data_IF_071377293957
#
_entry.id   IF_071377293957
#
_cell.length_a   1.000
_cell.length_b   1.000
_cell.length_c   1.000
_cell.angle_alpha   90.00
_cell.angle_beta   90.00
_cell.angle_gamma   90.00
#
_symmetry.space_group_name_H-M   'P 1'
#
loop_
_entity.id
_entity.type
_entity.pdbx_description
1 polymer ?
#
# COMPACT_ATOMS: atom_id res chain seq x y z
N UNK A 1 -1.49 53.56 13.14
CA UNK A 1 -2.69 53.25 13.19
C UNK A 1 -2.70 52.05 11.73
N UNK A 2 -2.33 51.24 11.21
CA UNK A 2 -3.32 50.64 10.64
C UNK A 2 -2.81 49.05 10.76
N UNK A 3 -4.19 48.66 11.20
CA UNK A 3 -3.53 46.82 11.24
C UNK A 3 -4.23 46.26 9.99
N UNK A 4 -3.62 45.19 9.49
CA UNK A 4 -4.03 44.76 8.25
C UNK A 4 -5.18 43.43 8.62
N UNK A 5 -5.95 44.26 7.78
CA UNK A 5 -7.79 44.02 7.57
C UNK A 5 -7.65 41.95 7.43
N UNK A 6 -8.51 41.59 8.57
CA UNK A 6 -8.54 40.21 8.76
C UNK A 6 -9.17 39.33 7.73
N UNK A 7 -8.95 38.54 6.83
CA UNK A 7 -8.83 37.62 5.96
C UNK A 7 -10.25 36.47 6.35
N UNK A 8 -10.54 36.86 7.58
CA UNK A 8 -11.57 35.82 8.10
C UNK A 8 -12.94 36.47 7.97
N UNK A 9 -13.25 37.57 7.76
CA UNK A 9 -14.56 37.85 7.89
C UNK A 9 -15.02 38.19 6.36
N UNK A 10 -14.94 37.16 5.33
CA UNK A 10 -15.06 36.81 3.90
C UNK A 10 -15.87 35.29 4.19
N UNK A 11 -16.02 34.79 5.53
CA UNK A 11 -17.07 33.32 5.28
C UNK A 11 -18.27 34.16 5.50
N UNK A 12 -18.71 34.71 4.74
CA UNK A 12 -20.05 35.49 4.51
C UNK A 12 -20.88 34.10 3.71
N UNK A 13 -21.45 32.96 4.46
CA UNK A 13 -22.64 32.17 4.46
C UNK A 13 -23.13 32.19 2.93
N UNK A 14 -22.25 31.82 1.91
CA UNK A 14 -22.75 31.04 1.11
C UNK A 14 -23.90 30.19 1.07
N UNK A 15 -24.98 30.96 0.23
CA UNK A 15 -26.06 30.20 0.06
C UNK A 15 -25.85 28.73 -0.77
N UNK A 16 -27.39 28.27 -0.72
CA UNK A 16 -26.90 26.63 -1.21
C UNK A 16 -26.16 27.09 -2.74
N UNK A 17 -26.76 27.67 -3.61
CA UNK A 17 -26.85 28.10 -5.02
C UNK A 17 -25.10 28.66 -5.46
N UNK A 18 -24.43 29.25 -4.49
CA UNK A 18 -23.28 29.43 -4.38
C UNK A 18 -22.09 28.12 -4.27
N UNK A 19 -22.64 27.66 -2.98
CA UNK A 19 -21.62 26.26 -3.00
C UNK A 19 -22.22 25.46 -3.88
N UNK A 20 -23.75 25.08 -4.89
CA UNK A 20 -23.36 24.13 -5.89
C UNK A 20 -22.51 24.37 -6.90
N UNK A 21 -22.43 26.10 -7.34
CA UNK A 21 -21.93 26.31 -8.59
C UNK A 21 -20.00 26.06 -7.87
N UNK A 22 -19.76 25.95 -6.29
CA UNK A 22 -18.56 25.95 -6.59
C UNK A 22 -18.22 24.45 -6.56
N UNK A 23 -19.49 23.46 -6.21
CA UNK A 23 -19.00 22.14 -6.65
C UNK A 23 -18.91 21.21 -8.14
N UNK A 24 -19.35 22.28 -9.08
CA UNK A 24 -19.66 22.31 -10.62
C UNK A 24 -17.61 22.59 -10.99
N UNK A 25 -17.66 23.60 -10.38
CA UNK A 25 -16.45 24.22 -10.43
C UNK A 25 -14.76 23.41 -9.86
N UNK A 26 -15.31 22.72 -8.84
CA UNK A 26 -14.72 21.80 -8.47
C UNK A 26 -14.25 20.35 -8.82
N UNK A 27 -15.59 20.07 -9.73
CA UNK A 27 -15.49 18.96 -11.26
C UNK A 27 -14.89 19.04 -11.95
N UNK A 28 -15.07 20.82 -12.83
CA UNK A 28 -14.72 20.94 -14.05
C UNK A 28 -12.96 20.97 -13.51
N UNK A 29 -12.61 21.19 -12.82
CA UNK A 29 -11.32 21.19 -12.36
C UNK A 29 -10.64 20.19 -12.16
N UNK A 30 -11.02 19.04 -11.67
CA UNK A 30 -10.58 17.55 -11.58
C UNK A 30 -10.71 17.14 -13.22
N UNK A 31 -11.98 17.59 -13.92
CA UNK A 31 -12.04 16.64 -15.02
C UNK A 31 -10.74 17.47 -16.41
N UNK A 32 -10.48 18.58 -16.16
CA UNK A 32 -9.61 19.46 -17.09
C UNK A 32 -8.03 18.52 -16.57
N UNK A 33 -7.92 18.47 -14.92
CA UNK A 33 -6.55 17.83 -14.79
C UNK A 33 -6.41 16.46 -15.46
N UNK A 34 -7.28 15.68 -15.13
CA UNK A 34 -7.37 14.39 -15.82
C UNK A 34 -7.31 14.48 -17.14
N UNK A 35 -7.54 14.73 -18.18
CA UNK A 35 -7.48 15.25 -19.39
C UNK A 35 -6.19 16.23 -19.62
N UNK A 36 -5.58 17.11 -18.74
CA UNK A 36 -4.20 17.17 -19.07
C UNK A 36 -3.07 16.05 -18.48
N UNK A 37 -3.31 15.69 -17.90
CA UNK A 37 -2.39 14.48 -17.28
C UNK A 37 -2.78 13.60 -18.30
N UNK A 38 -3.94 12.83 -19.07
CA UNK A 38 -3.24 12.09 -20.23
C UNK A 38 -3.21 12.44 -21.39
N UNK A 39 -2.70 13.86 -21.24
CA UNK A 39 -2.13 14.99 -22.24
C UNK A 39 -0.24 14.56 -22.58
N UNK A 40 -0.13 15.03 -21.30
CA UNK A 40 0.67 14.61 -20.85
C UNK A 40 1.70 13.36 -20.73
N UNK A 41 0.89 12.26 -20.42
CA UNK A 41 1.51 10.60 -20.80
C UNK A 41 1.56 10.83 -22.20
N UNK A 42 0.69 11.05 -23.34
CA UNK A 42 1.35 10.88 -24.22
C UNK A 42 2.69 12.25 -25.34
N UNK A 43 2.77 13.48 -24.72
CA UNK A 43 3.80 14.25 -24.90
C UNK A 43 5.13 13.44 -24.42
N UNK A 44 4.64 13.05 -23.16
CA UNK A 44 6.06 12.49 -22.84
C UNK A 44 6.75 10.85 -23.79
N UNK A 45 5.74 10.11 -24.09
CA UNK A 45 5.55 8.95 -25.18
C UNK A 45 6.75 9.48 -26.37
N UNK A 46 6.32 10.81 -26.87
CA UNK A 46 6.60 11.85 -28.09
C UNK A 46 8.27 11.60 -27.97
N UNK A 47 8.17 12.33 -26.70
CA UNK A 47 9.66 13.31 -25.93
C UNK A 47 10.55 11.92 -26.11
N UNK A 48 10.00 10.85 -25.16
CA UNK A 48 10.87 9.66 -25.41
C UNK A 48 11.15 9.31 -26.70
N UNK A 49 10.43 9.18 -27.69
CA UNK A 49 10.68 8.95 -28.87
C UNK A 49 11.69 9.48 -29.82
N UNK A 50 11.49 10.98 -29.73
CA UNK A 50 12.14 12.10 -29.97
C UNK A 50 13.39 11.78 -29.64
N UNK A 51 14.01 11.52 -28.34
CA UNK A 51 15.08 11.90 -27.58
C UNK A 51 15.82 10.34 -28.21
N UNK A 52 14.93 9.39 -28.55
CA UNK A 52 15.49 7.93 -29.17
C UNK A 52 16.15 8.39 -30.78
N UNK A 53 15.55 8.99 -31.32
CA UNK A 53 15.68 9.64 -33.03
C UNK A 53 17.23 10.80 -32.52
N UNK A 54 16.65 11.03 -31.61
CA UNK A 54 18.45 12.19 -31.38
C UNK A 54 19.79 11.56 -31.59
N UNK A 55 19.47 10.23 -30.77
CA UNK A 55 20.57 9.56 -30.54
C UNK A 55 20.70 9.19 -31.77
N UNK A 56 19.86 8.26 -32.35
CA UNK A 56 20.32 7.16 -33.62
C UNK A 56 21.08 8.32 -34.51
N UNK A 57 20.30 9.32 -34.81
CA UNK A 57 20.73 10.47 -35.70
C UNK A 57 22.23 10.95 -35.16
N UNK A 58 22.42 10.90 -34.23
CA UNK A 58 23.93 11.63 -33.70
C UNK A 58 24.64 10.31 -34.31
N UNK A 59 24.55 9.39 -33.77
CA UNK A 59 25.23 8.21 -34.22
C UNK A 59 25.56 8.14 -35.64
N UNK A 60 24.56 8.63 -36.78
CA UNK A 60 25.00 8.46 -37.84
C UNK A 60 25.45 9.65 -38.37
N UNK A 61 25.43 10.77 -37.92
CA UNK A 61 26.18 12.09 -38.21
C UNK A 61 28.19 11.52 -37.71
N UNK A 62 27.72 10.96 -36.28
CA UNK A 62 29.15 11.03 -35.71
C UNK A 62 30.11 9.68 -36.49
N UNK A 63 29.18 8.85 -37.24
CA UNK A 63 29.76 7.96 -38.40
C UNK A 63 30.24 8.84 -39.87
N UNK A 64 29.25 9.28 -40.71
CA UNK A 64 29.20 10.10 -41.53
C UNK A 64 30.77 11.25 -41.50
N UNK A 65 30.48 11.83 -40.31
CA UNK A 65 31.62 12.21 -39.96
C UNK A 65 33.38 11.90 -40.07
N UNK A 66 33.15 10.61 -39.31
CA UNK A 66 34.30 9.63 -39.35
C UNK A 66 34.79 9.18 -40.84
N UNK A 67 33.34 9.04 -41.79
CA UNK A 67 34.27 8.93 -42.86
C UNK A 67 34.70 10.00 -44.10
N UNK A 68 34.31 11.07 -43.93
CA UNK A 68 34.78 12.26 -44.19
C UNK A 68 36.14 12.54 -43.99
N UNK A 69 36.46 12.44 -42.85
CA UNK A 69 37.73 12.98 -42.19
C UNK A 69 38.93 11.52 -42.41
N UNK A 70 38.26 10.51 -42.65
CA UNK A 70 39.19 9.27 -43.44
C UNK A 70 39.24 9.69 -44.72
N UNK A 71 38.65 9.83 -45.62
CA UNK A 71 39.19 10.08 -47.06
C UNK A 71 39.50 11.67 -46.73
N UNK A 72 39.85 12.72 -46.00
CA UNK A 72 40.43 13.37 -45.90
C UNK A 72 42.18 13.44 -45.61
N UNK A 73 42.30 12.38 -44.28
CA UNK A 73 43.45 12.26 -43.63
C UNK A 73 44.63 11.20 -44.51
N UNK A 74 44.19 10.47 -45.56
CA UNK A 74 45.10 9.46 -46.41
C UNK A 74 46.03 10.36 -47.13
N UNK A 75 47.34 10.21 -47.04
CA UNK A 75 48.41 11.05 -47.68
C UNK A 75 48.29 10.76 -49.47
N UNK A 76 48.42 11.73 -49.85
CA UNK A 76 48.67 11.40 -51.60
C UNK A 76 49.74 10.82 -52.05
N UNK A 77 50.92 10.38 -51.15
CA UNK A 77 52.09 9.98 -51.44
C UNK A 77 52.19 8.32 -52.03
N UNK A 78 51.31 7.25 -51.34
CA UNK A 78 51.22 6.28 -51.47
C UNK A 78 50.23 5.66 -52.67
N UNK A 79 49.42 6.57 -53.35
CA UNK A 79 48.03 5.69 -53.86
C UNK A 79 48.02 6.95 -55.21
N UNK A 80 48.85 7.57 -55.60
CA UNK A 80 48.54 9.13 -56.96
C UNK A 80 48.44 8.14 -57.85
N UNK A 81 49.33 6.94 -57.92
CA UNK A 81 49.72 6.71 -59.67
C UNK A 81 48.26 5.68 -60.01
N UNK A 82 47.04 5.34 -59.44
CA UNK A 82 45.90 4.45 -60.09
C UNK A 82 44.49 5.43 -60.35
N UNK A 83 44.71 6.20 -59.12
CA UNK A 83 42.80 6.88 -58.66
C UNK A 83 42.37 8.24 -58.54
N UNK A 84 43.12 9.09 -59.24
CA UNK A 84 43.03 10.34 -58.96
C UNK A 84 41.43 11.32 -59.37
N UNK A 85 40.90 10.81 -60.33
CA UNK A 85 39.88 11.01 -60.63
C UNK A 85 38.39 10.48 -59.94
N UNK A 86 38.31 9.40 -59.10
CA UNK A 86 37.24 8.51 -58.17
C UNK A 86 37.33 9.34 -56.93
N UNK A 87 38.53 9.27 -56.13
CA UNK A 87 38.40 10.51 -55.11
C UNK A 87 37.78 11.17 -54.82
N UNK A 88 37.76 12.28 -55.70
CA UNK A 88 37.49 13.26 -55.85
C UNK A 88 35.84 13.19 -55.47
N UNK A 89 35.34 12.60 -56.38
CA UNK A 89 33.91 11.99 -56.63
C UNK A 89 33.58 11.34 -55.32
N UNK A 90 33.92 11.09 -55.04
CA UNK A 90 33.90 9.73 -53.48
C UNK A 90 34.05 11.05 -51.96
N UNK A 91 34.82 11.98 -51.95
CA UNK A 91 34.61 12.69 -51.01
C UNK A 91 33.64 13.92 -51.53
N UNK A 92 33.37 14.14 -52.43
CA UNK A 92 31.82 15.11 -52.25
C UNK A 92 30.71 14.31 -52.30
N UNK A 93 30.47 13.29 -52.96
CA UNK A 93 29.40 12.42 -52.22
C UNK A 93 29.47 12.34 -50.63
N UNK A 94 30.52 12.09 -49.91
CA UNK A 94 30.57 11.50 -48.18
C UNK A 94 30.60 12.95 -47.79
N UNK A 95 30.96 13.97 -48.18
CA UNK A 95 30.42 14.97 -47.58
C UNK A 95 28.81 16.03 -47.97
N UNK A 96 28.07 15.30 -49.23
CA UNK A 96 26.96 15.17 -49.18
C UNK A 96 25.76 14.48 -48.29
N UNK A 97 26.35 13.25 -47.64
CA UNK A 97 25.79 12.40 -46.61
C UNK A 97 26.03 13.05 -45.38
N UNK A 98 27.03 13.15 -44.86
CA UNK A 98 27.23 14.27 -44.11
C UNK A 98 26.83 16.06 -43.63
N UNK A 99 26.29 16.40 -44.75
CA UNK A 99 25.23 17.37 -45.03
C UNK A 99 23.66 16.97 -44.38
N UNK A 100 23.45 15.68 -45.26
CA UNK A 100 22.52 14.94 -45.18
C UNK A 100 21.82 14.68 -43.39
N UNK A 101 23.00 13.96 -43.11
CA UNK A 101 23.07 13.48 -41.26
C UNK A 101 22.77 14.50 -40.62
N UNK A 102 23.76 15.81 -41.11
CA UNK A 102 23.56 16.77 -40.11
C UNK A 102 22.26 17.79 -40.06
N UNK A 103 21.47 17.33 -41.36
CA UNK A 103 20.21 18.09 -41.40
C UNK A 103 19.43 17.21 -40.60
N UNK A 104 19.39 15.86 -40.55
CA UNK A 104 18.42 14.76 -40.36
C UNK A 104 18.21 15.42 -38.55
N UNK A 105 19.77 14.97 -37.78
CA UNK A 105 19.61 15.30 -36.76
C UNK A 105 19.36 16.50 -36.10
N UNK A 106 19.33 17.80 -36.62
CA UNK A 106 19.30 19.19 -36.36
C UNK A 106 17.62 19.08 -36.21
N UNK A 107 16.87 18.40 -37.31
CA UNK A 107 15.44 18.10 -37.38
C UNK A 107 15.11 17.52 -36.09
N UNK A 108 15.44 16.51 -35.61
CA UNK A 108 15.29 15.15 -34.39
C UNK A 108 15.27 16.03 -33.07
N UNK A 109 16.34 17.19 -33.22
CA UNK A 109 16.54 18.20 -32.28
C UNK A 109 15.66 18.76 -31.86
N UNK A 110 15.34 19.72 -33.22
CA UNK A 110 14.06 20.60 -32.65
C UNK A 110 12.86 19.90 -32.88
N UNK A 111 13.02 18.44 -33.05
CA UNK A 111 11.39 17.82 -32.73
C UNK A 111 11.22 17.47 -31.00
N UNK A 112 12.60 16.97 -30.62
CA UNK A 112 12.69 16.86 -28.88
C UNK A 112 12.56 18.18 -28.26
N UNK A 113 13.07 18.86 -28.82
CA UNK A 113 12.77 20.47 -28.13
C UNK A 113 11.33 20.78 -28.00
N UNK A 114 10.66 21.00 -28.81
CA UNK A 114 9.48 21.03 -29.06
C UNK A 114 8.80 19.98 -28.32
N UNK A 115 8.53 18.62 -28.12
CA UNK A 115 7.98 17.83 -27.44
C UNK A 115 8.45 18.30 -26.19
N UNK A 116 9.78 18.37 -25.50
CA UNK A 116 9.61 18.86 -24.62
C UNK A 116 9.02 20.23 -24.03
N UNK A 117 8.89 20.89 -24.67
CA UNK A 117 8.27 22.03 -24.40
C UNK A 117 7.07 22.10 -23.62
N UNK A 118 6.10 21.20 -24.82
CA UNK A 118 4.84 20.52 -24.57
C UNK A 118 4.87 19.98 -23.08
N UNK A 119 5.58 18.85 -22.98
CA UNK A 119 5.35 18.61 -21.63
C UNK A 119 5.54 19.59 -20.09
N UNK A 120 6.72 20.49 -20.25
CA UNK A 120 6.77 21.21 -19.53
C UNK A 120 5.57 21.93 -19.33
N UNK A 121 5.26 22.53 -20.94
CA UNK A 121 3.47 23.53 -20.71
C UNK A 121 2.45 22.90 -19.93
N UNK A 122 2.28 21.29 -20.56
CA UNK A 122 1.19 20.69 -19.73
C UNK A 122 1.18 20.41 -17.98
N UNK A 123 2.57 20.38 -18.21
CA UNK A 123 2.97 20.54 -16.22
C UNK A 123 2.95 21.58 -15.40
N UNK A 124 3.38 22.54 -15.88
CA UNK A 124 3.10 24.13 -15.89
C UNK A 124 1.37 24.11 -15.43
N UNK A 125 0.07 23.79 -16.31
CA UNK A 125 -1.19 23.69 -16.02
C UNK A 125 -1.62 22.96 -14.76
N UNK A 126 -1.20 21.54 -14.94
CA UNK A 126 -1.58 20.75 -14.12
C UNK A 126 -0.98 21.71 -12.89
N UNK A 127 -0.01 22.09 -12.71
CA UNK A 127 0.66 22.93 -11.66
C UNK A 127 -0.46 23.84 -10.95
N UNK A 128 -0.70 24.70 -12.13
CA UNK A 128 -2.38 26.14 -11.93
C UNK A 128 -2.94 25.42 -11.04
N UNK A 129 -3.73 23.92 -11.74
CA UNK A 129 -4.57 23.94 -10.45
C UNK A 129 -4.81 23.52 -8.95
N UNK A 130 -3.05 24.09 -8.83
CA UNK A 130 -3.25 23.78 -7.39
C UNK A 130 -3.52 22.22 -6.59
N UNK A 131 -3.75 22.43 -5.34
CA UNK A 131 -4.26 20.87 -4.12
C UNK A 131 -5.82 21.25 -4.51
N UNK A 132 -6.25 20.38 -5.45
CA UNK A 132 -7.89 19.91 -5.94
C UNK A 132 -8.36 19.57 -4.46
N UNK A 133 -7.65 18.82 -3.91
CA UNK A 133 -8.83 17.33 -2.79
C UNK A 133 -8.70 18.22 -1.76
N UNK A 134 -7.54 19.66 -1.34
CA UNK A 134 -8.09 20.54 -0.54
C UNK A 134 -9.22 21.32 -0.59
N UNK A 135 -9.04 21.99 -1.94
CA UNK A 135 -9.90 22.89 -2.33
C UNK A 135 -11.43 22.18 -2.36
N UNK A 136 -11.66 20.67 -2.95
CA UNK A 136 -13.03 20.04 -2.87
C UNK A 136 -13.11 19.60 -1.27
N UNK A 137 -12.67 19.18 -0.67
CA UNK A 137 -12.70 18.92 0.93
C UNK A 137 -13.34 20.24 1.64
N UNK A 138 -12.70 21.59 1.20
CA UNK A 138 -13.51 23.05 1.64
C UNK A 138 -14.60 23.25 1.16
N UNK A 139 -15.14 23.10 0.24
CA UNK A 139 -16.36 23.08 -0.52
C UNK A 139 -17.32 22.17 0.34
N UNK A 140 -17.00 21.04 0.24
CA UNK A 140 -17.57 20.01 1.13
C UNK A 140 -18.12 20.52 2.33
N UNK A 141 -17.02 20.82 2.88
CA UNK A 141 -17.30 20.96 4.40
C UNK A 141 -18.25 22.42 4.59
N UNK A 142 -17.97 23.39 3.63
CA UNK A 142 -18.83 24.63 3.71
C UNK A 142 -20.62 24.01 3.34
N UNK A 143 -21.05 23.15 2.51
CA UNK A 143 -21.92 22.50 1.95
C UNK A 143 -22.44 21.54 3.20
N UNK A 144 -21.98 20.95 4.00
CA UNK A 144 -22.27 20.13 5.44
C UNK A 144 -22.72 21.40 6.67
N UNK A 145 -22.00 22.20 6.39
CA UNK A 145 -22.27 23.22 7.54
C UNK A 145 -23.59 24.55 6.77
N UNK A 146 -23.65 24.43 5.64
CA UNK A 146 -24.98 25.01 5.45
C UNK A 146 -26.08 24.23 5.17
N UNK A 147 -26.09 22.96 4.95
CA UNK A 147 -27.34 22.01 5.50
C UNK A 147 -27.77 21.79 6.85
N UNK A 148 -26.68 21.63 7.71
CA UNK A 148 -27.05 22.23 9.16
C UNK A 148 -27.61 23.24 9.47
N UNK A 149 -27.14 24.39 8.97
CA UNK A 149 -27.98 25.84 9.58
C UNK A 149 -28.92 26.13 8.98
N UNK A 150 -29.41 25.63 7.57
CA UNK A 150 -30.09 25.59 7.00
C UNK A 150 -31.44 24.98 7.67
N UNK A 151 -31.21 24.24 8.46
CA UNK A 151 -32.31 23.09 8.67
C UNK A 151 -32.79 22.07 7.71
N UNK A 152 -31.83 21.68 6.90
CA UNK A 152 -32.30 21.04 5.53
C UNK A 152 -32.16 19.16 6.18
N UNK A 153 -33.04 18.70 5.51
CA UNK A 153 -33.26 17.19 6.19
C UNK A 153 -32.03 16.55 5.69
N UNK A 154 -31.21 16.91 4.91
CA UNK A 154 -30.30 15.63 4.78
C UNK A 154 -28.89 16.69 5.91
N UNK A 155 -28.88 17.52 6.09
CA UNK A 155 -28.18 18.07 7.50
C UNK A 155 -28.33 17.41 9.08
N UNK A 156 -29.44 16.97 9.17
CA UNK A 156 -29.97 15.93 10.23
C UNK A 156 -29.29 14.74 10.00
N UNK A 157 -29.46 14.44 8.49
CA UNK A 157 -29.12 13.17 7.98
C UNK A 157 -27.60 12.79 8.17
N UNK A 158 -26.70 13.91 7.75
CA UNK A 158 -25.35 13.74 7.80
C UNK A 158 -25.26 13.74 9.62
N UNK A 159 -25.50 14.52 10.32
CA UNK A 159 -25.19 14.13 12.09
C UNK A 159 -25.74 12.79 12.67
N UNK A 160 -26.49 11.95 11.88
CA UNK A 160 -26.92 10.39 12.59
C UNK A 160 -26.08 9.74 11.42
N UNK A 161 -25.21 10.35 10.65
CA UNK A 161 -24.49 9.49 10.02
C UNK A 161 -23.13 9.45 10.33
N UNK A 162 -22.82 10.64 10.79
CA UNK A 162 -21.75 11.13 12.22
C UNK A 162 -21.78 9.79 13.17
N UNK A 163 -22.65 9.83 13.73
CA UNK A 163 -23.08 9.10 15.14
C UNK A 163 -22.65 7.37 14.32
N UNK A 164 -23.35 6.98 13.55
CA UNK A 164 -23.45 5.71 13.14
C UNK A 164 -21.82 5.65 12.52
N UNK A 165 -21.24 5.99 12.17
CA UNK A 165 -20.12 6.04 11.10
C UNK A 165 -19.24 5.87 12.65
N UNK A 166 -19.29 6.56 13.73
CA UNK A 166 -18.42 6.61 15.14
C UNK A 166 -18.43 5.35 15.33
N UNK A 167 -19.77 4.75 16.01
CA UNK A 167 -20.31 3.29 16.31
C UNK A 167 -19.46 2.20 15.62
N UNK A 168 -19.58 2.71 14.24
CA UNK A 168 -18.78 1.23 13.22
C UNK A 168 -17.85 1.42 13.29
N UNK A 169 -16.93 2.21 12.96
CA UNK A 169 -15.31 2.82 13.32
C UNK A 169 -14.97 2.05 14.91
N UNK A 170 -15.97 2.10 15.70
CA UNK A 170 -15.34 1.34 16.84
C UNK A 170 -15.66 -0.01 17.02
N UNK A 171 -16.73 -0.95 16.70
CA UNK A 171 -17.06 -1.80 16.27
C UNK A 171 -15.85 -2.52 15.27
N UNK A 172 -15.46 -2.08 14.55
CA UNK A 172 -14.48 -2.42 13.10
C UNK A 172 -12.89 -2.61 14.11
N UNK A 173 -12.89 -1.45 14.76
CA UNK A 173 -11.46 -1.50 15.54
C UNK A 173 -11.40 -2.40 16.51
N UNK A 174 -12.61 -2.71 17.26
CA UNK A 174 -12.18 -3.81 18.31
C UNK A 174 -12.00 -5.46 17.84
N UNK A 175 -13.01 -5.10 16.78
CA UNK A 175 -12.75 -6.58 15.85
C UNK A 175 -11.23 -6.51 15.73
N UNK A 176 -10.85 -5.58 14.80
CA UNK A 176 -9.67 -5.62 14.08
C UNK A 176 -8.29 -6.12 15.34
N UNK A 177 -8.47 -5.61 16.51
CA UNK A 177 -7.83 -5.44 18.10
C UNK A 177 -7.77 -6.99 18.22
N UNK A 178 -8.90 -8.07 18.47
CA UNK A 178 -9.34 -9.12 18.73
C UNK A 178 -8.73 -9.96 17.40
N UNK A 179 -8.87 -9.75 16.26
CA UNK A 179 -7.98 -10.07 15.35
C UNK A 179 -6.20 -10.61 15.12
N UNK A 180 -6.22 -9.17 15.70
CA UNK A 180 -4.84 -9.51 16.09
C UNK A 180 -4.61 -10.29 17.07
N UNK A 181 -4.90 -10.51 18.44
CA UNK A 181 -4.93 -11.58 19.47
C UNK A 181 -5.31 -12.84 18.91
N UNK A 182 -6.37 -13.10 18.42
CA UNK A 182 -6.62 -14.49 17.63
C UNK A 182 -4.96 -15.40 16.96
N UNK A 183 -4.48 -14.08 16.16
CA UNK A 183 -3.37 -14.42 14.91
C UNK A 183 -2.37 -14.66 16.12
N UNK A 184 -2.10 -14.06 16.91
CA UNK A 184 -0.79 -13.88 18.15
C UNK A 184 -1.28 -15.15 18.55
N UNK A 185 -2.36 -15.58 19.59
CA UNK A 185 -2.71 -16.65 19.94
C UNK A 185 -2.30 -18.05 19.61
N UNK A 186 -2.62 -17.50 18.16
CA UNK A 186 -2.73 -19.59 17.02
C UNK A 186 -1.39 -19.09 17.04
N UNK A 187 -0.15 -18.30 16.80
CA UNK A 187 0.86 -18.33 16.21
C UNK A 187 1.62 -19.06 17.68
N UNK A 188 1.31 -18.44 18.97
CA UNK A 188 2.30 -19.12 19.77
C UNK A 188 1.86 -20.95 20.03
N UNK A 189 0.95 -21.17 19.50
CA UNK A 189 0.39 -22.13 20.07
C UNK A 189 1.13 -23.39 18.50
N UNK A 190 1.46 -22.86 18.06
CA UNK A 190 2.20 -23.52 16.47
C UNK A 190 3.66 -23.55 16.93
N UNK A 191 3.97 -22.21 18.14
CA UNK A 191 5.56 -22.62 18.21
C UNK A 191 5.23 -23.80 18.98
N UNK A 192 4.78 -23.89 20.31
CA UNK A 192 4.60 -25.03 21.19
C UNK A 192 4.39 -26.03 20.27
N UNK A 193 3.34 -26.46 19.56
CA UNK A 193 3.60 -27.66 18.83
C UNK A 193 4.77 -28.16 18.00
N UNK A 194 5.48 -27.38 17.45
CA UNK A 194 6.70 -26.82 16.98
C UNK A 194 7.49 -28.00 17.79
N UNK A 195 7.72 -27.01 19.16
CA UNK A 195 8.71 -27.72 20.39
C UNK A 195 8.66 -29.09 20.43
N UNK A 196 6.99 -29.17 20.82
CA UNK A 196 6.59 -30.60 21.15
C UNK A 196 6.75 -31.70 20.31
N UNK A 197 6.42 -31.15 18.97
CA UNK A 197 6.80 -32.20 17.96
C UNK A 197 8.11 -32.74 17.25
N UNK A 198 8.83 -31.23 17.78
CA UNK A 198 10.20 -31.70 17.15
C UNK A 198 11.53 -32.91 18.05
N UNK A 199 10.41 -33.28 19.42
CA UNK A 199 11.63 -34.10 20.01
C UNK A 199 11.20 -35.40 19.54
N UNK A 200 11.79 -36.27 18.49
CA UNK A 200 11.94 -37.49 18.67
C UNK A 200 12.91 -38.13 19.62
N UNK A 201 12.96 -37.46 20.40
CA UNK A 201 13.38 -38.53 21.81
C UNK A 201 12.66 -38.54 23.19
N UNK A 202 11.66 -37.92 23.49
CA UNK A 202 10.56 -38.08 24.64
C UNK A 202 10.18 -39.87 25.29
N UNK A 203 10.65 -40.60 23.99
CA UNK A 203 10.35 -42.28 23.96
C UNK A 203 11.96 -42.54 24.65
N UNK A 204 12.95 -42.00 24.62
CA UNK A 204 14.27 -42.15 25.65
C UNK A 204 14.47 -41.75 26.94
N UNK A 205 13.77 -40.86 27.40
CA UNK A 205 13.33 -40.38 28.89
C UNK A 205 12.62 -41.51 29.47
N UNK A 206 12.40 -42.20 29.30
CA UNK A 206 11.59 -43.65 30.47
C UNK A 206 12.75 -44.40 30.46
N UNK A 207 13.76 -44.85 28.96
CA UNK A 207 14.63 -45.63 28.88
C UNK A 207 15.91 -45.52 29.70
N UNK A 208 16.24 -44.93 29.85
CA UNK A 208 17.81 -44.21 30.94
C UNK A 208 17.65 -43.50 32.21
N UNK A 209 17.30 -44.31 32.73
CA UNK A 209 17.68 -44.15 34.23
C UNK A 209 18.90 -43.89 34.75
N UNK A 210 19.69 -43.01 34.58
CA UNK A 210 21.27 -43.16 34.91
C UNK A 210 22.25 -42.76 33.55
N UNK A 211 22.52 -41.48 33.18
CA UNK A 211 23.72 -41.23 32.78
C UNK A 211 23.67 -39.82 32.51
N UNK A 212 24.72 -39.06 32.84
CA UNK A 212 25.04 -37.81 32.88
C UNK A 212 25.17 -36.86 31.13
N UNK A 213 25.20 -37.57 30.52
CA UNK A 213 25.25 -36.69 29.30
C UNK A 213 24.02 -36.07 28.61
N UNK A 214 22.67 -37.27 29.09
CA UNK A 214 21.41 -36.97 28.26
C UNK A 214 20.89 -35.81 29.25
N UNK A 215 21.06 -35.76 30.17
CA UNK A 215 20.09 -34.19 31.17
C UNK A 215 20.12 -32.53 30.53
N UNK A 216 21.17 -32.65 30.15
CA UNK A 216 21.34 -31.08 29.68
C UNK A 216 20.35 -30.46 28.35
N UNK A 217 20.59 -31.22 27.46
CA UNK A 217 19.57 -31.01 26.22
C UNK A 217 17.97 -31.82 26.46
N UNK A 218 17.96 -32.41 27.36
CA UNK A 218 16.14 -32.38 28.01
C UNK A 218 16.19 -31.34 28.90
N UNK A 219 16.28 -31.12 29.83
CA UNK A 219 16.20 -29.49 30.18
C UNK A 219 15.39 -28.59 29.77
N UNK A 220 16.59 -28.07 28.88
CA UNK A 220 16.86 -26.79 27.54
C UNK A 220 14.97 -26.85 27.02
N UNK A 221 14.73 -28.17 26.44
CA UNK A 221 13.75 -28.06 25.59
C UNK A 221 12.40 -28.38 26.21
N UNK A 222 12.06 -28.87 27.61
CA UNK A 222 11.15 -28.76 28.54
C UNK A 222 10.88 -27.26 28.94
N UNK A 223 12.16 -26.52 29.52
CA UNK A 223 12.11 -25.24 29.83
C UNK A 223 11.49 -24.29 28.57
N UNK A 224 12.12 -24.91 27.35
CA UNK A 224 11.32 -23.67 25.82
C UNK A 224 10.04 -24.52 25.96
N UNK A 225 9.66 -25.28 25.99
CA UNK A 225 8.29 -25.83 26.06
C UNK A 225 7.78 -24.84 26.98
N UNK A 226 8.03 -24.81 28.31
CA UNK A 226 7.22 -24.13 29.23
C UNK A 226 7.22 -23.09 29.24
N UNK A 227 8.40 -21.90 29.03
CA UNK A 227 8.45 -20.88 28.36
C UNK A 227 7.25 -20.65 27.00
N UNK A 228 7.15 -21.38 25.91
CA UNK A 228 6.33 -20.74 25.15
C UNK A 228 5.21 -21.08 25.54
N UNK A 229 4.83 -21.64 26.23
CA UNK A 229 3.45 -22.20 27.09
C UNK A 229 3.07 -21.29 27.70
N UNK A 230 3.68 -20.53 28.54
CA UNK A 230 3.26 -19.33 29.53
C UNK A 230 3.00 -18.41 28.43
N UNK A 231 3.78 -18.08 27.29
CA UNK A 231 3.56 -16.84 26.14
C UNK A 231 2.22 -17.45 25.61
N UNK A 232 1.37 -18.51 25.42
CA UNK A 232 0.49 -18.89 24.71
C UNK A 232 -0.99 -18.69 25.50
N UNK A 233 -0.72 -18.53 27.02
CA UNK A 233 -1.58 -18.37 27.93
C UNK A 233 -1.73 -17.36 27.90
N UNK A 234 -0.52 -16.26 28.09
CA UNK A 234 -0.56 -14.72 28.03
C UNK A 234 -1.45 -14.17 26.84
N UNK A 235 -1.15 -14.58 25.67
CA UNK A 235 -1.90 -14.26 24.40
C UNK A 235 -3.22 -14.73 24.43
N UNK A 236 -3.58 -16.17 25.14
CA UNK A 236 -5.19 -16.44 24.90
C UNK A 236 -5.78 -15.65 26.15
N UNK A 237 -4.64 -15.23 27.22
CA UNK A 237 -5.60 -14.11 27.92
C UNK A 237 -5.90 -12.73 27.21
N UNK A 238 -5.05 -12.68 26.24
CA UNK A 238 -5.05 -11.20 25.86
C UNK A 238 -5.94 -11.29 24.93
N UNK A 239 -6.17 -12.33 24.26
CA UNK A 239 -7.42 -12.69 23.23
C UNK A 239 -9.04 -12.82 23.70
N UNK A 240 -8.58 -12.99 24.92
CA UNK A 240 -10.59 -13.24 26.04
C UNK A 240 -10.79 -11.74 26.06
N UNK A 241 -9.58 -10.31 26.94
CA UNK A 241 -9.73 -9.22 27.01
C UNK A 241 -10.37 -8.52 25.60
N UNK A 242 -9.65 -8.93 24.21
CA UNK A 242 -10.21 -8.08 23.47
C UNK A 242 -11.60 -8.74 22.69
N UNK A 243 -12.08 -10.31 23.12
CA UNK A 243 -13.37 -10.58 22.86
C UNK A 243 -14.09 -10.25 23.82
N UNK A 244 -14.03 -9.49 25.22
CA UNK A 244 -15.11 -9.13 25.72
C UNK A 244 -14.93 -7.67 25.29
N UNK A 245 -14.62 -6.99 25.19
CA UNK A 245 -14.34 -5.17 24.43
C UNK A 245 -15.25 -5.38 23.23
N UNK A 246 -15.04 -6.27 22.11
CA UNK A 246 -16.19 -7.28 21.17
C UNK A 246 -16.94 -7.50 21.30
N UNK A 247 -17.71 -7.61 22.56
CA UNK A 247 -18.90 -8.21 22.94
C UNK A 247 -19.79 -7.22 23.56
N UNK A 248 -19.02 -5.92 24.62
CA UNK A 248 -19.67 -5.29 25.19
C UNK A 248 -19.96 -3.77 23.87
N UNK A 249 -19.27 -3.85 22.94
CA UNK A 249 -19.57 -2.73 21.61
C UNK A 249 -20.75 -3.70 20.63
N UNK A 250 -21.06 -5.10 20.38
CA UNK A 250 -21.23 -5.95 19.16
C UNK A 250 -22.61 -6.09 19.79
N UNK A 251 -22.60 -6.88 21.15
CA UNK A 251 -24.20 -7.29 21.45
C UNK A 251 -24.27 -8.84 21.19
N UNK A 252 -22.88 -9.53 20.56
CA UNK A 252 -22.81 -10.52 19.59
C UNK A 252 -23.05 -11.76 21.22
N UNK A 253 -23.99 -12.56 21.39
CA UNK A 253 -24.62 -13.65 22.27
C UNK A 253 -23.37 -14.45 22.30
N UNK A 254 -22.38 -14.50 22.93
CA UNK A 254 -21.89 -15.40 23.02
C UNK A 254 -20.93 -16.40 22.90
N UNK A 255 -20.91 -16.86 21.39
CA UNK A 255 -20.63 -17.79 21.01
C UNK A 255 -18.86 -18.23 20.70
N UNK A 256 -18.13 -17.00 20.52
CA UNK A 256 -16.69 -16.54 20.60
C UNK A 256 -16.57 -16.41 21.99
N UNK A 257 -17.10 -15.53 22.92
CA UNK A 257 -16.66 -15.67 23.76
C UNK A 257 -16.53 -17.24 24.73
N UNK A 258 -17.54 -17.88 25.04
CA UNK A 258 -17.46 -19.08 25.32
C UNK A 258 -16.58 -19.92 24.78
N UNK A 259 -16.38 -20.02 23.41
CA UNK A 259 -15.20 -20.65 22.97
C UNK A 259 -13.57 -20.10 23.69
N UNK A 260 -14.06 -19.03 23.54
CA UNK A 260 -12.49 -18.41 24.36
C UNK A 260 -12.27 -18.74 25.91
N UNK A 261 -13.32 -18.72 26.67
CA UNK A 261 -13.35 -19.49 27.97
C UNK A 261 -13.22 -20.56 28.42
N UNK A 262 -13.65 -21.52 26.99
CA UNK A 262 -13.60 -23.26 26.79
C UNK A 262 -12.03 -23.24 26.81
N UNK A 263 -10.87 -22.40 26.08
CA UNK A 263 -9.78 -22.49 25.88
C UNK A 263 -9.05 -22.54 27.15
N UNK A 264 -9.50 -21.97 28.25
CA UNK A 264 -8.70 -21.77 29.47
C UNK A 264 -8.98 -23.20 30.41
N UNK A 265 -10.38 -23.27 30.74
CA UNK A 265 -10.56 -25.07 31.14
C UNK A 265 -9.70 -25.91 30.57
N UNK A 266 -9.74 -26.17 29.29
CA UNK A 266 -9.20 -27.01 28.29
C UNK A 266 -7.50 -27.10 28.84
N UNK A 267 -6.73 -25.96 29.10
CA UNK A 267 -5.33 -25.54 29.38
C UNK A 267 -4.65 -26.06 30.62
N UNK A 268 -5.49 -25.25 31.33
CA UNK A 268 -4.67 -25.11 33.19
C UNK A 268 -5.20 -26.88 33.73
N UNK A 269 -5.84 -27.65 33.34
CA UNK A 269 -5.60 -28.64 34.02
C UNK A 269 -3.96 -29.39 33.51
N UNK A 270 -3.53 -29.18 34.36
CA UNK A 270 -2.32 -29.90 34.74
C UNK A 270 -1.73 -30.90 33.79
N UNK A 271 -1.04 -30.16 32.29
CA UNK A 271 -0.37 -30.64 31.94
C UNK A 271 1.00 -31.78 32.24
N UNK A 272 1.74 -30.67 33.39
CA UNK A 272 3.44 -31.38 33.70
C UNK A 272 2.50 -31.93 34.75
N UNK A 273 1.50 -32.53 35.63
CA UNK A 273 1.84 -33.38 37.11
C UNK A 273 1.45 -34.63 36.86
N UNK A 274 2.94 -35.48 37.37
CA UNK A 274 3.14 -36.81 38.03
C UNK A 274 3.01 -38.36 36.82
N UNK A 275 4.56 -38.37 37.13
CA UNK A 275 5.13 -39.91 36.45
C UNK A 275 5.17 -40.46 34.99
N UNK A 276 4.84 -40.08 34.34
CA UNK A 276 5.20 -40.45 33.21
C UNK A 276 5.06 -39.20 31.80
N UNK A 277 6.67 -38.60 31.23
CA UNK A 277 6.81 -37.92 30.63
C UNK A 277 6.18 -37.74 29.25
N UNK A 278 5.88 -38.85 28.90
CA UNK A 278 5.49 -39.71 27.20
C UNK A 278 4.16 -39.43 27.11
N UNK A 279 3.39 -39.71 28.26
CA UNK A 279 1.65 -39.11 28.61
C UNK A 279 1.61 -37.78 28.91
N UNK A 280 2.35 -37.25 29.25
CA UNK A 280 2.41 -35.83 29.48
C UNK A 280 2.54 -34.62 28.24
N UNK A 281 3.88 -35.58 27.46
CA UNK A 281 3.43 -34.50 25.99
C UNK A 281 2.96 -35.24 25.30
N UNK A 282 2.05 -36.16 24.95
CA UNK A 282 0.80 -36.94 23.88
C UNK A 282 -0.22 -35.59 24.59
N UNK A 283 -0.50 -36.09 25.71
CA UNK A 283 -1.92 -35.02 26.21
C UNK A 283 -1.77 -33.10 26.00
N UNK A 284 -0.28 -33.42 26.54
CA UNK A 284 0.38 -31.83 25.67
C UNK A 284 -0.47 -31.02 24.53
N UNK A 285 0.49 -32.19 23.36
CA UNK A 285 0.48 -31.88 22.20
C UNK A 285 -1.07 -31.59 21.40
N UNK A 286 -2.12 -32.82 21.89
CA UNK A 286 -3.85 -33.30 21.73
C UNK A 286 -4.20 -31.46 22.41
N UNK A 287 -3.81 -30.94 23.62
CA UNK A 287 -4.66 -29.91 23.86
C UNK A 287 -4.48 -28.66 23.39
N UNK A 288 -2.83 -28.67 22.39
CA UNK A 288 -2.62 -27.37 22.29
C UNK A 288 -2.88 -27.43 20.81
N UNK A 289 -3.70 -28.91 19.87
CA UNK A 289 -4.01 -28.55 19.12
C UNK A 289 -5.53 -28.47 18.57
N UNK A 290 -6.24 -29.01 20.05
CA UNK A 290 -7.85 -28.48 20.27
C UNK A 290 -7.76 -26.79 20.27
N UNK A 291 -6.98 -26.27 21.45
CA UNK A 291 -6.35 -24.60 21.68
C UNK A 291 -6.56 -24.12 20.38
N UNK A 292 -5.42 -24.52 19.74
CA UNK A 292 -5.36 -23.76 18.17
C UNK A 292 -6.03 -23.77 17.00
N UNK A 293 -7.33 -24.99 17.19
CA UNK A 293 -8.33 -25.34 16.29
C UNK A 293 -9.27 -24.29 16.74
N UNK A 294 -9.47 -24.52 17.85
CA UNK A 294 -10.44 -23.53 18.39
C UNK A 294 -10.13 -21.68 18.50
N UNK A 295 -8.68 -21.38 18.64
CA UNK A 295 -8.58 -19.60 17.97
C UNK A 295 -8.43 -19.61 16.82
N UNK A 296 -8.30 -20.63 15.98
CA UNK A 296 -8.42 -20.41 14.24
C UNK A 296 -9.37 -20.19 14.05
N UNK A 297 -11.29 -21.18 14.84
CA UNK A 297 -12.58 -20.96 14.40
C UNK A 297 -12.86 -19.42 15.50
N UNK A 298 -12.11 -19.09 16.08
CA UNK A 298 -12.62 -17.45 16.48
C UNK A 298 -11.78 -16.58 15.91
N UNK A 299 -10.89 -16.43 15.06
CA UNK A 299 -10.03 -15.79 14.07
C UNK A 299 -11.05 -15.69 12.86
N UNK A 300 -11.52 -16.49 12.45
CA UNK A 300 -12.04 -16.57 11.08
C UNK A 300 -13.61 -16.19 11.51
N UNK A 301 -14.04 -16.32 12.51
CA UNK A 301 -15.37 -15.94 13.16
C UNK A 301 -15.37 -13.97 12.96
N UNK A 302 -13.90 -13.62 13.59
CA UNK A 302 -13.19 -11.92 13.48
C UNK A 302 -13.00 -11.83 11.99
N UNK A 303 -12.61 -12.41 11.46
CA UNK A 303 -12.35 -11.58 10.26
C UNK A 303 -13.17 -11.84 9.38
N UNK A 304 -14.73 -12.48 9.09
CA UNK A 304 -15.65 -12.54 8.77
C UNK A 304 -16.63 -11.25 9.18
N UNK A 305 -16.42 -11.00 10.39
CA UNK A 305 -17.29 -9.95 11.12
C UNK A 305 -16.41 -8.50 10.87
N UNK A 306 -15.10 -8.57 10.87
CA UNK A 306 -14.41 -7.36 10.37
C UNK A 306 -14.66 -6.92 8.86
N UNK A 307 -15.07 -8.02 8.52
CA UNK A 307 -15.01 -7.41 6.77
C UNK A 307 -16.47 -6.95 6.68
N UNK A 308 -17.34 -7.14 7.46
CA UNK A 308 -18.44 -6.36 7.49
C UNK A 308 -18.52 -5.20 8.30
N UNK A 309 -17.70 -5.23 9.12
CA UNK A 309 -18.13 -3.64 9.47
C UNK A 309 -17.18 -2.97 9.20
N UNK A 310 -16.10 -3.47 8.03
CA UNK A 310 -15.37 -2.18 7.01
C UNK A 310 -16.15 -2.13 6.22
N UNK A 311 -17.19 -2.69 5.62
CA UNK A 311 -17.83 -2.91 4.69
C UNK A 311 -19.08 -1.63 5.22
N UNK A 312 -19.51 -1.68 6.27
CA UNK A 312 -20.59 -1.01 7.09
C UNK A 312 -20.08 0.56 7.33
N UNK A 313 -18.61 0.41 7.68
CA UNK A 313 -17.98 1.37 7.40
C UNK A 313 -17.93 2.64 6.17
N UNK A 314 -17.32 1.95 5.06
CA UNK A 314 -17.35 1.90 3.88
C UNK A 314 -18.88 2.91 3.07
N UNK A 315 -19.74 1.58 3.65
CA UNK A 315 -21.59 2.36 2.75
C UNK A 315 -21.53 3.59 3.78
N UNK A 316 -21.38 4.25 4.73
CA UNK A 316 -21.75 5.02 5.48
C UNK A 316 -20.82 6.24 4.82
N UNK A 317 -19.91 6.19 4.90
CA UNK A 317 -18.93 7.34 4.07
C UNK A 317 -19.64 7.64 3.00
N UNK A 318 -19.75 6.62 2.08
CA UNK A 318 -19.97 6.92 0.50
C UNK A 318 -21.67 7.38 0.59
N UNK A 319 -22.43 7.41 1.63
CA UNK A 319 -23.62 7.84 1.86
C UNK A 319 -23.38 9.35 1.74
N UNK A 320 -22.53 9.45 2.87
CA UNK A 320 -21.85 10.67 3.83
C UNK A 320 -21.67 11.68 2.38
N UNK A 321 -20.34 10.72 1.28
CA UNK A 321 -20.11 11.90 0.32
C UNK A 321 -21.42 12.23 -0.34
N UNK A 322 -21.91 11.04 -1.17
CA UNK A 322 -23.32 11.00 -1.84
C UNK A 322 -24.08 12.43 -1.35
N UNK A 323 -24.52 12.78 -0.01
CA UNK A 323 -25.34 13.96 0.31
C UNK A 323 -24.59 15.28 0.20
N UNK A 324 -22.91 15.15 0.25
CA UNK A 324 -22.26 16.50 0.20
C UNK A 324 -21.72 16.83 -1.54
N UNK A 325 -22.28 15.70 -2.46
CA UNK A 325 -22.00 15.86 -3.84
C UNK A 325 -23.07 16.32 -4.62
N UNK A 326 -24.23 16.11 -3.86
CA UNK A 326 -25.36 16.86 -4.89
C UNK A 326 -25.73 17.83 -3.91
#
# INVERSE_FOLDING_TARGET
>A
MSEPADGRAEAARLDGAAIHARLEEVARAFEERAALLRARDVARRELSQAEQQVSETRRMLDAERADVVRLEGFSFERLAATFRGTRADDLMRERAEEARAEAAHATAVARAGAARADVENLSARIEELGDLETWRRSVLTARGEWLRASGHPDGVRLETLATEMGAAREVSRELDEALIAARRARDRFDEVLRVLDSAESWATFDLFGGGFVTDMVKHSKIDEAQALMRQADDAVRRLQRELADVDLVVGVDSVGVTEGTKLMDMFFDDIFSAMSVRRSVQDARARCRRAREAVQRVERLLGERSGVAADEVARLSAEREAILEV
#
